data_IF_022471049275
#
_entry.id   IF_022471049275
#
_cell.length_a   1.000
_cell.length_b   1.000
_cell.length_c   1.000
_cell.angle_alpha   90.00
_cell.angle_beta   90.00
_cell.angle_gamma   90.00
#
_symmetry.space_group_name_H-M   'P 1'
#
loop_
_entity.id
_entity.type
_entity.pdbx_description
1 polymer ?
#
# COMPACT_ATOMS: atom_id res chain seq x y z
N UNK A 1 -7.77 -0.58 5.00
CA UNK A 1 -8.50 1.22 4.47
C UNK A 1 -7.93 1.36 3.33
N UNK A 2 -8.30 1.88 2.28
CA UNK A 2 -7.32 2.87 1.36
C UNK A 2 -7.12 4.15 1.45
N UNK A 3 -5.88 5.11 1.73
CA UNK A 3 -5.96 6.58 2.14
C UNK A 3 -6.31 6.95 0.58
N UNK A 4 -7.16 8.14 0.41
CA UNK A 4 -7.35 8.87 -1.03
C UNK A 4 -6.53 9.88 -0.11
N UNK A 5 -5.30 10.48 -1.43
CA UNK A 5 -4.68 11.34 -1.39
C UNK A 5 -5.18 12.50 -2.02
N UNK A 6 -5.89 13.44 -1.40
CA UNK A 6 -6.25 14.71 -2.05
C UNK A 6 -5.23 15.40 -2.07
N UNK A 7 -4.73 15.67 -3.15
CA UNK A 7 -3.50 16.83 -3.95
C UNK A 7 -3.26 17.96 -3.06
N UNK A 8 -2.57 18.36 -2.72
CA UNK A 8 -2.64 19.78 -2.45
C UNK A 8 -2.73 20.95 -3.77
N UNK A 9 -3.57 21.62 -3.84
CA UNK A 9 -4.24 22.38 -4.63
C UNK A 9 -3.21 24.13 -3.81
N UNK A 10 -2.01 24.64 -4.88
CA UNK A 10 -1.38 25.91 -4.61
C UNK A 10 -2.11 27.04 -3.85
N UNK A 11 -3.56 26.97 -4.41
CA UNK A 11 -4.49 27.90 -3.98
C UNK A 11 -5.30 28.18 -3.00
N UNK A 12 -5.09 26.94 -1.72
CA UNK A 12 -6.04 27.14 -0.90
C UNK A 12 -5.18 26.25 0.36
N UNK A 13 -4.65 27.47 1.28
CA UNK A 13 -4.30 26.93 2.45
C UNK A 13 -5.03 25.71 3.14
N UNK A 14 -5.79 25.03 2.72
CA UNK A 14 -6.49 23.76 3.90
C UNK A 14 -5.91 22.70 4.01
N UNK A 15 -6.14 22.42 4.83
CA UNK A 15 -5.28 21.16 5.75
C UNK A 15 -6.61 20.13 5.21
N UNK A 16 -6.32 19.25 3.79
CA UNK A 16 -7.20 18.59 3.24
C UNK A 16 -6.40 16.67 4.25
N UNK A 17 -7.38 16.63 5.01
CA UNK A 17 -6.83 15.17 5.66
C UNK A 17 -7.12 14.37 4.63
N UNK A 18 -6.54 13.66 4.75
CA UNK A 18 -6.46 12.00 3.72
C UNK A 18 -7.79 11.25 4.48
N UNK A 19 -8.53 11.19 3.24
CA UNK A 19 -9.93 10.36 3.45
C UNK A 19 -9.19 9.04 3.64
N UNK A 20 -9.91 8.13 4.12
CA UNK A 20 -9.60 6.51 4.61
C UNK A 20 -10.83 5.88 4.00
N UNK A 21 -10.74 5.01 3.14
CA UNK A 21 -11.78 4.44 2.51
C UNK A 21 -11.91 3.11 3.11
N UNK A 22 -13.25 2.92 3.32
CA UNK A 22 -12.92 0.96 4.49
C UNK A 22 -13.07 0.32 2.80
N UNK A 23 -12.74 -1.02 2.92
CA UNK A 23 -12.54 -2.13 1.62
C UNK A 23 -13.80 -3.02 1.76
N UNK A 24 -13.98 -3.36 3.25
CA UNK A 24 -14.94 -4.20 2.92
C UNK A 24 -16.67 -3.90 4.47
N UNK A 25 -17.04 -2.34 3.60
CA UNK A 25 -18.05 -1.93 4.28
C UNK A 25 -18.06 -0.90 2.96
N UNK A 26 -19.51 0.04 2.99
CA UNK A 26 -19.91 0.91 2.58
C UNK A 26 -19.21 1.85 2.65
N UNK A 27 -18.75 2.94 1.64
CA UNK A 27 -18.22 4.00 2.04
C UNK A 27 -19.37 5.48 1.14
N UNK A 28 -19.16 6.45 2.04
CA UNK A 28 -19.94 7.75 1.99
C UNK A 28 -18.99 8.73 1.81
N UNK A 29 -18.83 9.29 0.80
CA UNK A 29 -18.22 10.90 0.83
C UNK A 29 -18.61 11.96 0.29
N UNK A 30 -18.24 13.27 0.72
CA UNK A 30 -18.62 14.08 -0.20
C UNK A 30 -18.74 14.03 -1.36
N UNK A 31 -20.01 14.09 -2.71
CA UNK A 31 -19.99 14.23 -3.95
C UNK A 31 -18.85 15.07 -4.27
N UNK A 32 -17.70 16.56 -4.12
CA UNK A 32 -17.07 17.15 -4.24
C UNK A 32 -15.59 16.28 -4.16
N UNK A 33 -15.66 15.05 -3.40
CA UNK A 33 -14.39 14.27 -2.80
C UNK A 33 -14.57 13.06 -4.04
N UNK A 34 -15.15 12.49 -4.50
CA UNK A 34 -15.63 11.84 -4.95
C UNK A 34 -14.85 11.30 -6.72
N UNK A 35 -14.53 12.11 -7.51
CA UNK A 35 -13.74 12.33 -8.48
C UNK A 35 -12.25 12.24 -7.87
N UNK A 36 -11.60 12.24 -6.30
CA UNK A 36 -10.15 12.15 -6.02
C UNK A 36 -10.37 10.17 -5.79
N UNK A 37 -11.62 9.97 -5.33
CA UNK A 37 -11.64 8.31 -5.05
C UNK A 37 -11.69 7.51 -6.33
N UNK A 38 -12.34 8.14 -7.14
CA UNK A 38 -12.22 7.59 -8.67
C UNK A 38 -10.87 7.46 -9.20
N UNK A 39 -9.82 8.48 -9.10
CA UNK A 39 -8.80 8.71 -9.72
C UNK A 39 -7.92 7.74 -9.01
N UNK A 40 -7.96 7.83 -7.45
CA UNK A 40 -7.22 6.79 -6.63
C UNK A 40 -7.30 4.95 -6.90
N UNK A 41 -8.19 4.98 -7.14
CA UNK A 41 -9.14 3.70 -7.71
C UNK A 41 -8.36 3.44 -8.48
N UNK A 42 -8.52 4.26 -9.91
CA UNK A 42 -7.75 3.92 -11.35
C UNK A 42 -6.42 3.77 -11.03
N UNK A 43 -5.56 4.47 -10.48
CA UNK A 43 -4.31 4.33 -9.99
C UNK A 43 -3.47 3.23 -9.39
N UNK A 44 -4.87 2.70 -8.21
CA UNK A 44 -4.45 1.39 -7.90
C UNK A 44 -4.94 0.13 -9.00
N UNK A 45 -5.46 -0.03 -9.75
CA UNK A 45 -5.57 -0.75 -10.99
C UNK A 45 -4.48 -0.95 -11.69
N UNK A 46 -3.84 0.36 -11.98
CA UNK A 46 -2.55 0.40 -12.72
C UNK A 46 -1.09 -0.29 -11.75
N UNK A 47 -1.05 -0.44 -10.59
CA UNK A 47 0.14 -0.88 -9.46
C UNK A 47 -0.75 -2.41 -10.28
N UNK A 48 -1.97 -2.82 -9.15
CA UNK A 48 -2.92 -4.50 -9.00
C UNK A 48 -2.61 -4.81 -10.44
N UNK A 49 -2.87 -4.32 -11.98
CA UNK A 49 -2.92 -5.16 -13.39
C UNK A 49 -1.30 -5.30 -13.20
N UNK A 50 -0.19 -4.83 -12.68
CA UNK A 50 1.42 -5.21 -13.39
C UNK A 50 1.58 -6.32 -12.00
N UNK A 51 1.00 -6.40 -10.63
CA UNK A 51 0.95 -7.09 -9.95
C UNK A 51 0.18 -8.91 -9.72
N UNK A 52 -0.91 -8.49 -10.51
CA UNK A 52 -2.32 -10.13 -10.37
C UNK A 52 -2.42 -9.13 -11.82
N UNK A 53 -2.71 -9.23 -12.39
CA UNK A 53 -3.16 -8.94 -14.17
C UNK A 53 -4.81 -9.26 -14.05
N UNK A 54 -5.34 -10.62 -13.40
CA UNK A 54 -6.64 -11.11 -13.25
C UNK A 54 -7.53 -10.35 -12.31
N UNK A 55 -6.93 -9.17 -11.36
CA UNK A 55 -7.59 -8.72 -10.26
C UNK A 55 -8.06 -6.94 -10.58
N UNK A 56 -9.30 -6.75 -11.01
CA UNK A 56 -9.51 -4.83 -10.96
C UNK A 56 -10.14 -4.90 -10.13
N UNK A 57 -10.21 -3.34 -9.41
CA UNK A 57 -11.00 -2.44 -8.54
C UNK A 57 -12.07 -2.40 -9.37
N UNK A 58 -13.19 -1.93 -8.96
CA UNK A 58 -14.38 -1.22 -9.39
C UNK A 58 -15.21 -0.80 -8.30
N UNK A 59 -15.81 0.45 -8.53
CA UNK A 59 -16.56 1.24 -8.08
C UNK A 59 -17.95 0.65 -7.97
N UNK A 60 -18.68 0.03 -7.22
CA UNK A 60 -20.03 -0.14 -7.29
C UNK A 60 -21.31 0.33 -6.47
N UNK A 61 -22.27 0.36 -7.14
CA UNK A 61 -23.51 0.94 -6.73
C UNK A 61 -23.29 2.52 -5.87
N UNK A 62 -22.60 2.90 -6.88
CA UNK A 62 -22.18 4.74 -6.65
C UNK A 62 -23.65 5.08 -7.13
N UNK A 63 -24.02 5.86 -5.92
CA UNK A 63 -25.63 6.60 -6.07
C UNK A 63 -25.77 7.84 -5.13
N UNK A 64 -26.24 8.95 -5.61
CA UNK A 64 -26.10 10.31 -4.64
C UNK A 64 -26.96 9.85 -3.23
N UNK A 65 -26.45 10.35 -2.06
CA UNK A 65 -26.94 10.30 -0.71
C UNK A 65 -26.58 11.71 -0.13
N UNK A 66 -27.83 11.79 0.94
CA UNK A 66 -27.92 13.15 1.70
C UNK A 66 -27.04 12.62 2.67
N UNK A 67 -25.61 12.77 2.92
CA UNK A 67 -24.85 13.06 4.28
C UNK A 67 -25.78 13.78 6.04
N UNK A 68 -25.21 13.06 6.63
CA UNK A 68 -25.42 13.73 8.08
C UNK A 68 -25.69 14.97 8.52
N UNK A 69 -24.69 15.78 7.91
CA UNK A 69 -24.04 17.12 7.93
C UNK A 69 -25.38 17.83 6.82
N UNK A 70 -25.67 17.27 6.23
CA UNK A 70 -27.26 17.89 4.98
C UNK A 70 -26.43 18.45 3.40
N UNK A 71 -25.03 17.81 3.42
CA UNK A 71 -24.28 17.88 2.54
C UNK A 71 -24.80 16.72 1.39
N UNK A 72 -24.68 16.85 0.24
CA UNK A 72 -24.54 15.75 -0.82
C UNK A 72 -23.47 14.96 -0.95
N UNK A 73 -23.46 13.54 -0.88
CA UNK A 73 -22.82 12.62 -0.75
C UNK A 73 -22.93 11.80 -1.81
N UNK A 74 -22.13 10.49 -2.06
CA UNK A 74 -22.28 9.72 -2.90
C UNK A 74 -21.79 8.44 -2.15
N UNK A 75 -22.56 7.42 -1.97
CA UNK A 75 -22.59 6.33 -1.36
C UNK A 75 -22.19 4.90 -2.35
N UNK A 76 -21.16 4.99 -1.70
CA UNK A 76 -20.75 3.20 -3.01
C UNK A 76 -20.29 1.65 -2.00
N UNK A 77 -19.95 0.97 -2.67
CA UNK A 77 -18.62 0.20 -2.48
C UNK A 77 -17.87 -0.52 -3.34
N UNK A 78 -16.72 -0.98 -3.01
CA UNK A 78 -15.05 -1.00 -3.74
C UNK A 78 -15.35 -2.58 -3.88
N UNK A 79 -15.38 -3.32 -4.86
CA UNK A 79 -15.40 -4.90 -5.15
C UNK A 79 -14.37 -5.34 -6.11
N UNK A 80 -13.97 -5.95 -6.45
CA UNK A 80 -12.90 -6.82 -7.26
C UNK A 80 -13.71 -7.29 -8.58
N UNK A 81 -13.02 -7.24 -9.25
CA UNK A 81 -13.19 -8.13 -11.17
C UNK A 81 -12.33 -9.28 -11.17
N UNK A 82 -12.88 -10.52 -11.02
CA UNK A 82 -11.81 -11.67 -11.50
C UNK A 82 -12.91 -12.52 -12.42
N UNK A 83 -12.02 -12.91 -13.54
CA UNK A 83 -12.68 -13.29 -14.31
C UNK A 83 -13.95 -13.06 -14.87
N UNK A 84 -14.23 -11.64 -15.02
CA UNK A 84 -15.53 -11.44 -15.09
C UNK A 84 -16.90 -11.75 -14.02
N UNK A 85 -16.15 -11.92 -12.92
CA UNK A 85 -17.27 -12.23 -11.74
C UNK A 85 -16.85 -10.75 -10.90
N UNK A 86 -17.87 -10.66 -10.08
CA UNK A 86 -18.03 -9.28 -9.26
C UNK A 86 -17.84 -10.06 -7.86
N UNK A 87 -16.85 -9.80 -6.92
CA UNK A 87 -16.83 -10.28 -5.78
C UNK A 87 -16.41 -9.11 -5.26
N UNK A 88 -17.26 -8.89 -3.82
CA UNK A 88 -17.24 -8.41 -2.44
C UNK A 88 -15.73 -8.12 -2.21
N UNK A 89 -14.64 -7.19 -1.33
CA UNK A 89 -13.81 -7.49 -0.96
C UNK A 89 -13.36 -7.99 -0.07
N UNK A 90 -14.84 -8.07 1.18
CA UNK A 90 -14.78 -9.16 1.91
C UNK A 90 -13.98 -10.68 1.71
N UNK A 91 -14.79 -10.85 0.78
CA UNK A 91 -14.41 -12.53 0.20
C UNK A 91 -13.25 -13.01 -0.50
N UNK A 92 -12.02 -11.17 -0.22
CA UNK A 92 -11.36 -11.54 -0.90
C UNK A 92 -9.94 -12.01 0.09
N UNK A 93 -8.92 -12.57 -0.17
CA UNK A 93 -7.79 -12.99 0.94
C UNK A 93 -7.19 -11.79 1.66
N UNK A 94 -6.72 -12.05 2.33
CA UNK A 94 -6.39 -11.17 3.83
C UNK A 94 -5.10 -10.60 2.97
N UNK A 95 -4.27 -11.15 1.91
CA UNK A 95 -3.37 -10.75 1.24
C UNK A 95 -3.59 -9.77 0.23
N UNK A 96 -4.56 -9.86 -0.44
CA UNK A 96 -5.11 -9.15 -2.11
C UNK A 96 -5.35 -7.85 -0.80
N UNK A 97 -6.12 -7.94 0.17
CA UNK A 97 -6.92 -6.69 0.97
C UNK A 97 -5.54 -5.68 1.11
N UNK A 98 -4.57 -6.56 2.08
CA UNK A 98 -3.54 -5.70 2.51
C UNK A 98 -2.75 -4.96 1.07
N UNK A 99 -2.47 -5.87 -0.19
CA UNK A 99 -1.90 -5.35 -0.85
C UNK A 99 -3.09 -4.11 -1.66
N UNK A 100 -3.68 -4.04 -1.63
CA UNK A 100 -4.97 -3.32 -2.45
C UNK A 100 -4.35 -1.66 -1.23
N UNK A 101 -4.57 -2.37 0.16
CA UNK A 101 -4.44 -1.08 0.84
C UNK A 101 -3.34 -0.42 1.44
N UNK A 102 -1.86 -0.61 0.95
CA UNK A 102 -0.61 -0.32 0.91
C UNK A 102 -0.35 0.66 -1.21
N UNK A 103 -1.26 0.24 -2.15
CA UNK A 103 -0.72 0.09 -3.38
C UNK A 103 -1.04 1.73 -3.53
N UNK A 104 -2.23 2.69 -2.60
CA UNK A 104 -2.34 3.83 -2.77
C UNK A 104 -0.92 4.70 -2.23
N UNK A 105 -0.03 4.22 -1.39
CA UNK A 105 0.67 4.64 -0.72
C UNK A 105 2.21 4.33 -1.47
N UNK A 106 2.40 3.18 -2.64
CA UNK A 106 2.68 2.94 -3.06
C UNK A 106 3.44 4.11 -4.64
N UNK A 107 1.86 3.83 -4.86
CA UNK A 107 1.83 5.12 -5.83
C UNK A 107 2.40 6.68 -5.31
N UNK A 108 1.72 7.13 -4.13
CA UNK A 108 2.38 8.42 -3.63
C UNK A 108 4.13 8.46 -3.65
N UNK A 109 4.34 7.27 -3.26
CA UNK A 109 6.01 7.29 -2.83
C UNK A 109 6.88 7.03 -4.08
N UNK A 110 5.71 6.56 -5.21
CA UNK A 110 6.74 6.19 -6.69
C UNK A 110 6.50 7.65 -7.25
N UNK A 111 5.51 8.40 -7.00
CA UNK A 111 5.59 10.13 -7.67
C UNK A 111 6.29 11.46 -6.97
N UNK A 112 6.63 11.17 -5.55
CA UNK A 112 6.89 12.16 -4.68
C UNK A 112 8.29 11.91 -3.82
N UNK A 113 8.98 12.82 -4.25
CA UNK A 113 10.30 12.81 -3.48
C UNK A 113 9.98 12.82 -2.17
N UNK A 114 9.02 14.09 -1.52
CA UNK A 114 8.99 14.13 -0.44
C UNK A 114 7.96 12.81 0.85
N UNK A 115 7.53 12.04 0.02
CA UNK A 115 6.86 10.96 1.01
C UNK A 115 7.86 10.01 1.21
N UNK A 116 7.40 9.52 2.07
CA UNK A 116 8.07 8.61 3.34
C UNK A 116 6.64 7.76 3.75
N UNK A 117 6.79 6.48 3.41
CA UNK A 117 6.47 5.17 3.50
C UNK A 117 7.05 4.49 4.35
N UNK A 118 5.85 4.40 5.51
CA UNK A 118 6.76 3.00 6.84
C UNK A 118 5.53 2.23 6.73
N UNK A 119 5.99 0.63 6.34
CA UNK A 119 4.90 -0.60 6.21
C UNK A 119 6.30 -1.46 7.46
N UNK A 120 5.09 -1.38 8.34
CA UNK A 120 5.16 -3.10 9.27
C UNK A 120 4.71 -4.49 8.37
N UNK A 121 5.79 -5.38 8.80
CA UNK A 121 5.85 -6.85 8.47
C UNK A 121 4.67 -6.68 6.59
N UNK A 122 5.90 -6.12 6.02
CA UNK A 122 5.45 -5.84 4.60
C UNK A 122 4.66 -7.60 3.71
N UNK A 123 5.35 -8.52 4.21
CA UNK A 123 5.48 -9.90 3.66
C UNK A 123 4.20 -10.39 4.29
N UNK A 124 3.84 -10.25 5.73
CA UNK A 124 2.25 -10.81 6.12
C UNK A 124 1.65 -10.94 5.31
N UNK A 125 0.85 -12.11 5.18
CA UNK A 125 -0.21 -12.60 3.82
C UNK A 125 0.28 -12.18 2.61
N UNK A 126 1.47 -11.61 2.33
CA UNK A 126 1.74 -11.85 1.05
C UNK A 126 2.17 -12.50 0.52
N UNK A 127 1.74 -13.83 -0.50
CA UNK A 127 2.94 -14.69 -1.49
C UNK A 127 4.39 -14.19 -1.97
N UNK A 128 5.21 -14.78 -1.49
CA UNK A 128 6.94 -14.60 -1.64
C UNK A 128 6.99 -14.29 -3.00
N UNK A 129 6.59 -14.56 -4.04
CA UNK A 129 6.39 -14.02 -5.43
C UNK A 129 6.09 -12.45 -5.53
N UNK A 130 4.44 -12.06 -4.76
CA UNK A 130 4.21 -10.49 -5.04
C UNK A 130 5.08 -9.75 -4.48
N UNK A 131 5.77 -10.55 -3.19
CA UNK A 131 6.42 -9.47 -2.57
C UNK A 131 7.79 -9.01 -3.45
N UNK A 132 8.26 -9.96 -4.16
CA UNK A 132 9.40 -9.81 -4.60
C UNK A 132 9.43 -9.13 -6.11
N UNK A 133 7.84 -9.30 -6.78
CA UNK A 133 7.20 -7.82 -7.79
C UNK A 133 7.50 -6.55 -7.31
N UNK A 134 6.64 -6.57 -5.90
CA UNK A 134 6.47 -5.16 -5.28
C UNK A 134 7.64 -4.67 -5.05
N UNK A 135 9.04 -5.45 -4.51
CA UNK A 135 9.67 -4.99 -4.09
C UNK A 135 10.80 -4.32 -5.31
N UNK A 136 10.53 -5.57 -6.55
CA UNK A 136 11.27 -4.78 -7.79
C UNK A 136 10.55 -2.96 -8.04
N UNK A 137 9.32 -3.53 -8.38
CA UNK A 137 8.33 -1.96 -8.76
C UNK A 137 8.84 -1.01 -7.98
N UNK A 138 9.30 -1.18 -6.68
CA UNK A 138 9.73 -0.17 -5.49
C UNK A 138 10.89 0.34 -5.35
N UNK A 139 11.91 -0.03 -6.25
CA UNK A 139 12.98 0.08 -6.58
C UNK A 139 12.96 1.52 -7.56
N UNK A 140 12.55 1.92 -8.20
CA UNK A 140 12.62 3.21 -9.01
C UNK A 140 11.84 4.47 -8.37
N UNK A 141 11.29 4.20 -7.45
CA UNK A 141 11.04 5.43 -6.92
C UNK A 141 11.27 6.47 -6.24
N UNK A 142 10.41 7.95 -6.58
CA UNK A 142 11.05 9.15 -5.97
C UNK A 142 11.05 9.20 -4.71
N UNK A 143 10.17 8.92 -3.38
CA UNK A 143 10.21 8.91 -2.50
C UNK A 143 11.16 7.83 -1.46
N UNK A 144 10.94 7.80 0.26
CA UNK A 144 11.66 6.91 0.83
C UNK A 144 10.40 5.84 1.10
N UNK A 145 11.36 4.49 1.35
CA UNK A 145 10.11 3.34 2.03
C UNK A 145 10.77 2.91 3.33
N UNK A 146 10.61 2.55 4.26
CA UNK A 146 11.01 1.67 5.33
C UNK A 146 9.89 0.85 5.52
N UNK A 147 10.33 -0.55 5.37
CA UNK A 147 9.49 -1.73 5.88
C UNK A 147 10.22 -2.94 6.34
N UNK A 148 9.29 -3.36 7.73
CA UNK A 148 10.15 -4.75 7.79
C UNK A 148 9.38 -6.01 7.54
N UNK A 149 10.21 -7.10 7.13
CA UNK A 149 9.90 -8.25 6.78
C UNK A 149 10.63 -9.45 7.58
N UNK A 150 9.86 -10.55 7.72
CA UNK A 150 10.45 -11.44 8.29
C UNK A 150 10.42 -12.86 6.87
N UNK A 151 10.35 -12.57 5.75
CA UNK A 151 10.48 -13.13 4.59
C UNK A 151 12.11 -13.25 4.20
N UNK A 152 12.67 -13.88 3.68
CA UNK A 152 13.86 -13.77 3.15
C UNK A 152 13.97 -13.41 1.71
N UNK A 153 13.30 -12.62 1.34
CA UNK A 153 13.21 -12.80 -0.31
C UNK A 153 13.59 -11.13 -0.49
N UNK A 154 13.39 -10.80 0.28
CA UNK A 154 14.48 -8.80 0.08
C UNK A 154 15.80 -9.09 0.15
N UNK A 155 16.37 -9.92 0.78
CA UNK A 155 17.90 -10.71 0.74
C UNK A 155 18.28 -10.60 -0.29
N UNK A 156 17.55 -11.37 -1.62
CA UNK A 156 17.89 -11.88 -3.11
C UNK A 156 17.71 -10.64 -3.83
N UNK A 157 16.80 -9.86 -3.55
CA UNK A 157 16.13 -8.93 -4.43
C UNK A 157 16.95 -7.37 -4.54
N UNK A 158 17.32 -6.58 -2.65
CA UNK A 158 17.75 -5.77 -2.40
C UNK A 158 19.28 -5.56 -2.14
N UNK A 159 20.07 -4.54 -2.68
CA UNK A 159 21.21 -4.34 -2.01
C UNK A 159 21.68 -4.53 -0.56
N UNK A 160 22.96 -4.97 -0.23
CA UNK A 160 23.11 -5.05 1.54
C UNK A 160 23.37 -4.12 1.98
N UNK A 161 23.66 -2.39 1.48
CA UNK A 161 23.17 -1.56 2.27
C UNK A 161 21.83 -1.03 2.18
N UNK A 162 20.87 -1.36 1.63
CA UNK A 162 19.43 -0.69 2.31
C UNK A 162 18.78 -1.91 3.21
N UNK A 163 19.62 -2.93 3.72
CA UNK A 163 19.43 -3.95 4.67
C UNK A 163 19.66 -4.31 5.82
N UNK A 164 19.15 -3.83 7.46
CA UNK A 164 19.36 -3.63 8.41
C UNK A 164 18.35 -5.19 9.33
N UNK A 165 19.53 -5.87 10.06
CA UNK A 165 18.91 -7.13 10.80
C UNK A 165 18.82 -6.52 11.87
N UNK A 166 17.45 -7.16 12.51
CA UNK A 166 17.06 -6.84 14.16
C UNK A 166 17.82 -7.95 14.80
N UNK A 167 18.45 -8.34 15.86
CA UNK A 167 18.66 -9.27 16.93
C UNK A 167 17.90 -9.09 18.57
N UNK A 168 17.70 -9.98 18.89
CA UNK A 168 17.72 -10.27 20.45
C UNK A 168 18.65 -9.92 21.32
N UNK A 169 19.84 -9.59 20.55
CA UNK A 169 21.00 -9.63 21.54
C UNK A 169 21.14 -7.97 21.71
N UNK A 170 20.83 -8.00 23.33
CA UNK A 170 20.81 -6.49 24.18
C UNK A 170 21.60 -5.52 23.87
N UNK A 171 22.91 -6.03 23.14
CA UNK A 171 24.34 -5.19 22.78
C UNK A 171 24.31 -4.96 21.82
N UNK A 172 23.47 -5.50 20.41
CA UNK A 172 23.76 -5.26 19.14
C UNK A 172 22.68 -5.27 18.72
N UNK A 173 21.60 -4.60 18.89
CA UNK A 173 20.17 -4.71 18.42
C UNK A 173 20.35 -4.65 16.21
N UNK A 174 20.83 -4.08 16.46
CA UNK A 174 20.55 -3.61 14.70
C UNK A 174 22.24 -4.09 14.29
N UNK A 175 22.16 -5.07 13.11
CA UNK A 175 23.54 -5.19 12.87
C UNK A 175 23.45 -4.89 10.92
N UNK A 176 24.12 -4.42 9.90
CA UNK A 176 24.52 -4.17 9.15
C UNK A 176 25.07 -5.17 7.98
N UNK A 177 24.36 -5.87 6.96
CA UNK A 177 24.84 -7.34 6.82
C UNK A 177 26.48 -6.61 5.94
N UNK A 178 26.47 -5.55 5.86
CA UNK A 178 28.27 -5.20 5.10
C UNK A 178 29.19 -5.43 6.54
N UNK A 179 28.74 -5.85 7.71
CA UNK A 179 29.81 -5.97 8.52
C UNK A 179 30.05 -6.78 9.25
N UNK A 180 29.03 -7.87 8.62
CA UNK A 180 29.27 -9.39 9.01
C UNK A 180 29.68 -10.82 8.74
N UNK A 181 30.25 -11.65 8.99
CA UNK A 181 30.37 -12.96 7.94
C UNK A 181 28.90 -13.52 8.57
N UNK A 182 27.79 -13.57 7.85
CA UNK A 182 26.36 -14.20 8.22
C UNK A 182 26.62 -15.74 8.04
N UNK A 183 26.55 -16.70 9.10
CA UNK A 183 26.30 -17.59 9.34
C UNK A 183 25.20 -18.54 9.96
N UNK A 184 25.02 -17.50 10.64
CA UNK A 184 23.01 -17.86 10.79
C UNK A 184 21.80 -16.62 10.97
N UNK A 185 21.30 -16.66 10.12
CA UNK A 185 20.25 -15.84 10.11
C UNK A 185 18.79 -17.07 10.60
N UNK A 186 18.59 -17.15 11.70
CA UNK A 186 17.44 -18.07 11.98
C UNK A 186 15.97 -17.11 12.55
N UNK A 187 16.53 -16.18 13.16
CA UNK A 187 15.40 -15.38 13.73
C UNK A 187 15.30 -13.81 13.70
N UNK A 188 15.80 -13.43 12.74
CA UNK A 188 15.93 -11.96 12.30
C UNK A 188 14.32 -11.50 11.86
N UNK A 189 14.06 -10.04 12.40
CA UNK A 189 13.23 -9.13 11.49
C UNK A 189 14.50 -8.39 10.76
N UNK A 190 14.13 -8.42 8.92
CA UNK A 190 14.34 -7.39 8.41
C UNK A 190 14.11 -6.15 8.28
N UNK A 191 14.63 -5.25 8.65
CA UNK A 191 14.35 -3.71 8.37
C UNK A 191 14.73 -3.14 6.85
N UNK A 192 14.24 -3.18 5.97
CA UNK A 192 14.94 -2.53 4.71
C UNK A 192 14.74 -0.85 4.92
N UNK A 193 15.53 0.09 4.29
CA UNK A 193 15.69 1.61 3.75
C UNK A 193 15.48 1.38 2.74
N UNK A 194 14.78 1.90 1.99
CA UNK A 194 14.90 1.92 0.70
C UNK A 194 15.05 3.85 0.26
N UNK A 195 15.78 4.11 0.07
CA UNK A 195 16.11 5.88 -0.31
C UNK A 195 16.00 5.97 -1.90
#
# INVERSE_FOLDING_TARGET
MIPVNIGWSDSVRSRISGIMLRLTDINVVAKEIYPYVANTIKQINIVMQALIPEIQLEIYNAFDKLMENGKDGIQFEIITLRGGARIPLLYESAGIKKLISICSNLVACYNRESYCLVVDELDSGIYEYLLGECLEAMQERQGTTYFTSHNLRPLEILENEFLIYTTVNPENRYINPLTLKIHRILDCLICVVLN
#
